data_IF_352191133941
#
_entry.id   IF_352191133941
#
_cell.length_a   1.000
_cell.length_b   1.000
_cell.length_c   1.000
_cell.angle_alpha   90.00
_cell.angle_beta   90.00
_cell.angle_gamma   90.00
#
_symmetry.space_group_name_H-M   'P 1'
#
loop_
_entity.id
_entity.type
_entity.pdbx_description
1 polymer ?
#
# COMPACT_ATOMS: atom_id res chain seq x y z
N UNK A 1 16.29 -3.83 12.38
CA UNK A 1 14.82 -4.61 11.48
C UNK A 1 15.63 -5.08 10.63
N UNK A 2 14.98 -6.14 10.00
CA UNK A 2 15.87 -7.01 9.23
C UNK A 2 15.23 -6.39 7.66
N UNK A 3 15.55 -5.77 6.94
CA UNK A 3 15.09 -5.39 5.51
C UNK A 3 14.54 -6.50 4.99
N UNK A 4 13.12 -6.78 5.32
CA UNK A 4 12.40 -8.33 4.60
C UNK A 4 12.14 -7.98 3.06
N UNK A 5 13.76 -8.12 2.26
CA UNK A 5 13.63 -8.09 0.87
C UNK A 5 12.34 -9.28 0.24
N UNK A 6 11.18 -7.86 -0.49
CA UNK A 6 10.07 -8.53 -0.85
C UNK A 6 9.97 -10.07 -1.61
N UNK A 7 9.81 -10.98 -1.10
CA UNK A 7 9.75 -12.26 -2.27
C UNK A 7 8.29 -12.84 -2.51
N UNK A 8 8.53 -13.08 -3.81
CA UNK A 8 6.94 -13.47 -4.34
C UNK A 8 7.02 -14.61 -4.07
N UNK A 9 8.06 -15.45 -4.41
CA UNK A 9 8.00 -17.03 -3.89
C UNK A 9 8.95 -16.95 -2.76
N UNK A 10 8.11 -18.19 -1.81
CA UNK A 10 9.58 -18.02 -0.30
C UNK A 10 10.35 -18.76 -0.51
N UNK A 11 10.83 -19.54 -1.42
CA UNK A 11 12.40 -19.56 -1.39
C UNK A 11 13.00 -18.33 -2.00
N UNK A 12 12.27 -17.27 -2.44
CA UNK A 12 13.20 -16.08 -3.05
C UNK A 12 13.64 -16.39 -4.34
N UNK A 13 13.82 -17.39 -4.88
CA UNK A 13 14.40 -17.88 -6.71
C UNK A 13 13.66 -17.37 -7.70
N UNK A 14 13.03 -15.89 -7.51
CA UNK A 14 11.90 -15.70 -8.80
C UNK A 14 12.88 -15.09 -9.72
N UNK A 15 12.81 -16.09 -10.88
CA UNK A 15 13.28 -15.84 -12.15
C UNK A 15 11.77 -15.75 -13.38
N UNK A 16 12.41 -14.32 -13.81
CA UNK A 16 11.31 -13.99 -14.92
C UNK A 16 11.95 -14.97 -15.90
N UNK A 17 10.59 -16.16 -16.21
CA UNK A 17 10.58 -16.81 -17.35
C UNK A 17 10.28 -15.58 -18.75
N UNK A 18 9.17 -14.74 -18.48
CA UNK A 18 8.15 -14.23 -19.98
C UNK A 18 8.24 -12.93 -19.27
N UNK A 19 8.91 -11.70 -19.55
CA UNK A 19 9.17 -10.37 -18.97
C UNK A 19 7.58 -9.75 -20.06
N UNK A 20 7.45 -8.72 -19.34
CA UNK A 20 6.35 -8.13 -19.38
C UNK A 20 6.33 -7.35 -21.14
N UNK A 21 7.09 -7.02 -21.35
CA UNK A 21 7.59 -6.51 -23.20
C UNK A 21 7.00 -7.63 -24.34
N UNK A 22 6.86 -9.15 -23.60
CA UNK A 22 6.63 -10.14 -24.63
C UNK A 22 4.83 -10.19 -24.62
N UNK A 23 4.24 -10.20 -23.14
CA UNK A 23 3.07 -9.83 -22.92
C UNK A 23 2.12 -8.84 -23.61
N UNK A 24 3.03 -7.31 -23.37
CA UNK A 24 2.39 -6.25 -24.46
C UNK A 24 2.20 -6.41 -25.56
N UNK A 25 3.50 -6.97 -26.32
CA UNK A 25 3.92 -8.16 -27.66
C UNK A 25 2.45 -8.48 -28.27
N UNK A 26 2.40 -9.38 -27.54
CA UNK A 26 1.25 -10.65 -27.70
C UNK A 26 -0.13 -9.75 -27.45
N UNK A 27 -0.68 -8.77 -26.14
CA UNK A 27 -1.75 -8.25 -26.39
C UNK A 27 -1.67 -7.36 -27.88
N UNK A 28 -0.77 -6.78 -28.32
CA UNK A 28 -0.85 -6.14 -29.71
C UNK A 28 -1.27 -6.77 -30.44
N UNK A 29 -0.79 -7.66 -30.76
CA UNK A 29 -1.04 -9.00 -32.07
C UNK A 29 -2.19 -9.98 -31.97
N UNK A 30 -3.02 -9.90 -30.99
CA UNK A 30 -4.53 -10.45 -29.88
C UNK A 30 -3.88 -12.07 -30.33
N UNK A 31 -2.61 -12.24 -28.79
CA UNK A 31 -2.19 -13.13 -28.94
C UNK A 31 -2.42 -13.76 -27.19
N UNK A 32 -2.37 -12.96 -26.40
CA UNK A 32 -2.41 -12.62 -25.36
C UNK A 32 -3.61 -11.53 -24.37
N UNK A 33 -3.96 -11.98 -23.33
CA UNK A 33 -5.10 -11.03 -22.84
C UNK A 33 -4.54 -10.37 -21.62
N UNK A 34 -3.60 -10.54 -20.73
CA UNK A 34 -3.09 -9.87 -19.67
C UNK A 34 -1.74 -9.25 -19.81
N UNK A 35 -1.49 -8.35 -19.22
CA UNK A 35 -0.06 -7.13 -19.08
C UNK A 35 0.64 -8.04 -17.83
N UNK A 36 1.64 -8.91 -17.54
CA UNK A 36 2.46 -9.51 -16.18
C UNK A 36 3.53 -9.52 -16.76
N UNK A 37 4.17 -10.10 -15.98
CA UNK A 37 5.34 -11.02 -15.96
C UNK A 37 5.22 -12.75 -15.33
N UNK A 38 5.49 -13.56 -15.80
CA UNK A 38 5.84 -14.78 -15.11
C UNK A 38 7.10 -15.03 -14.59
N UNK A 39 7.17 -15.83 -13.44
CA UNK A 39 8.00 -15.95 -13.17
C UNK A 39 8.12 -17.38 -12.54
N UNK A 40 9.14 -18.29 -12.51
CA UNK A 40 9.14 -20.00 -12.62
C UNK A 40 10.34 -19.67 -11.10
N UNK A 41 10.55 -20.94 -10.30
CA UNK A 41 11.59 -21.34 -9.59
C UNK A 41 12.64 -22.06 -10.23
N UNK A 42 13.88 -21.60 -10.20
CA UNK A 42 14.77 -22.92 -10.93
C UNK A 42 14.69 -24.33 -11.13
N UNK A 43 14.56 -24.53 -12.16
CA UNK A 43 14.11 -26.23 -12.61
C UNK A 43 12.65 -26.40 -12.30
N UNK A 44 12.17 -25.60 -12.81
CA UNK A 44 10.27 -25.31 -13.20
C UNK A 44 9.95 -26.36 -12.00
N UNK A 45 10.58 -25.99 -10.70
CA UNK A 45 9.76 -26.51 -9.47
C UNK A 45 8.35 -25.51 -8.55
N UNK A 46 7.58 -26.57 -8.04
CA UNK A 46 6.45 -25.36 -7.58
C UNK A 46 6.87 -25.27 -6.37
N UNK A 47 6.23 -23.66 -6.09
CA UNK A 47 6.43 -23.07 -4.50
C UNK A 47 5.85 -22.39 -4.41
N UNK A 48 5.95 -22.63 -3.00
CA UNK A 48 4.39 -21.12 -2.22
C UNK A 48 4.83 -19.82 -2.92
N UNK A 49 3.55 -19.48 -3.16
CA UNK A 49 3.48 -17.88 -3.45
C UNK A 49 3.07 -17.06 -2.10
N UNK A 50 3.98 -15.88 -2.14
CA UNK A 50 3.92 -15.03 -1.23
C UNK A 50 3.17 -13.52 -1.46
N UNK A 51 2.65 -13.13 -0.86
CA UNK A 51 2.17 -12.02 -0.51
C UNK A 51 3.76 -10.46 -1.00
N UNK A 52 3.64 -10.21 -1.87
CA UNK A 52 4.30 -9.32 -2.37
C UNK A 52 4.67 -7.74 -1.60
N UNK A 53 3.38 -7.55 -0.85
CA UNK A 53 3.57 -6.45 -0.27
C UNK A 53 2.40 -6.61 0.70
N UNK A 54 1.74 -5.52 1.69
CA UNK A 54 0.76 -5.32 2.92
C UNK A 54 -0.18 -5.06 1.50
N UNK A 55 -1.41 -6.04 1.53
CA UNK A 55 -2.58 -5.74 1.04
C UNK A 55 -4.02 -6.53 1.25
N UNK A 56 -4.92 -6.08 1.06
CA UNK A 56 -6.24 -6.93 1.33
C UNK A 56 -6.71 -7.56 0.05
N UNK A 57 -7.11 -8.81 0.49
CA UNK A 57 -7.36 -9.72 -0.97
C UNK A 57 -8.94 -9.47 -0.93
N UNK A 58 -9.19 -9.20 -2.72
CA UNK A 58 -10.47 -8.61 -2.84
C UNK A 58 -10.85 -9.33 -3.48
N UNK A 59 -10.09 -10.75 -4.07
CA UNK A 59 -10.98 -11.35 -4.80
C UNK A 59 -10.11 -12.51 -4.73
N UNK A 60 -10.63 -13.78 -4.71
CA UNK A 60 -9.99 -14.62 -4.74
C UNK A 60 -11.01 -16.05 -5.54
N UNK A 61 -10.35 -16.45 -6.53
CA UNK A 61 -11.15 -17.66 -7.18
C UNK A 61 -10.00 -19.18 -7.07
N UNK A 62 -10.83 -20.28 -6.79
CA UNK A 62 -9.69 -21.32 -5.95
C UNK A 62 -10.83 -22.95 -6.23
N UNK A 63 -11.36 -23.23 -7.51
CA UNK A 63 -11.99 -24.04 -7.63
C UNK A 63 -11.61 -24.77 -9.17
N UNK A 64 -10.56 -24.76 -9.92
CA UNK A 64 -10.07 -25.36 -10.44
C UNK A 64 -8.75 -26.51 -9.89
N UNK A 65 -8.84 -27.25 -10.36
CA UNK A 65 -7.55 -28.19 -10.05
C UNK A 65 -6.78 -28.72 -10.94
N UNK A 66 -5.28 -28.60 -10.77
CA UNK A 66 -4.24 -29.06 -11.53
C UNK A 66 -4.15 -29.14 -12.75
N UNK A 67 -5.19 -28.63 -14.03
CA UNK A 67 -4.68 -29.23 -15.25
C UNK A 67 -4.49 -28.26 -16.28
N UNK A 68 -3.78 -28.24 -17.01
CA UNK A 68 -3.52 -27.44 -18.09
C UNK A 68 -4.21 -26.97 -19.00
N UNK A 69 -4.71 -25.55 -19.08
CA UNK A 69 -5.68 -25.08 -20.05
C UNK A 69 -7.04 -25.41 -20.29
N UNK A 70 -7.38 -25.62 -19.05
CA UNK A 70 -8.76 -25.59 -18.23
C UNK A 70 -9.30 -24.29 -18.55
N UNK A 71 -10.33 -23.74 -19.42
CA UNK A 71 -10.69 -22.63 -19.23
C UNK A 71 -11.05 -22.55 -17.80
N UNK A 72 -11.24 -20.80 -17.32
CA UNK A 72 -11.73 -20.46 -15.71
C UNK A 72 -12.89 -19.67 -16.45
N UNK A 73 -14.15 -20.60 -15.30
CA UNK A 73 -15.55 -19.84 -15.40
C UNK A 73 -15.77 -18.34 -15.67
N UNK A 74 -14.51 -17.87 -15.45
CA UNK A 74 -14.51 -16.53 -15.85
C UNK A 74 -14.08 -16.23 -16.97
N UNK A 75 -13.60 -16.92 -18.20
CA UNK A 75 -13.37 -16.57 -19.35
C UNK A 75 -11.77 -15.90 -19.56
N UNK A 76 -11.68 -15.50 -18.11
CA UNK A 76 -10.23 -14.27 -18.02
C UNK A 76 -8.75 -15.15 -18.30
N UNK A 77 -8.89 -16.48 -18.19
CA UNK A 77 -7.48 -17.36 -18.48
C UNK A 77 -6.87 -17.60 -17.51
N UNK A 78 -7.08 -17.04 -16.46
CA UNK A 78 -6.01 -16.89 -15.21
C UNK A 78 -5.93 -18.11 -13.96
N UNK A 79 -6.85 -19.19 -14.28
CA UNK A 79 -7.77 -20.28 -13.85
C UNK A 79 -7.84 -20.20 -11.94
N UNK A 80 -7.09 -20.48 -11.07
CA UNK A 80 -7.44 -20.13 -10.08
C UNK A 80 -6.28 -19.01 -9.73
N UNK A 81 -6.91 -17.73 -9.04
CA UNK A 81 -6.22 -16.43 -8.58
C UNK A 81 -6.55 -15.89 -7.56
N UNK A 82 -5.86 -14.33 -7.30
CA UNK A 82 -5.63 -13.75 -5.90
C UNK A 82 -5.25 -12.63 -6.42
N UNK A 83 -6.20 -11.40 -6.59
CA UNK A 83 -6.14 -9.99 -6.17
C UNK A 83 -5.94 -9.14 -4.71
N UNK A 84 -4.52 -9.07 -4.70
CA UNK A 84 -4.40 -8.11 -3.19
C UNK A 84 -4.59 -6.66 -3.78
N UNK A 85 -5.33 -5.50 -2.78
CA UNK A 85 -5.19 -4.51 -3.21
C UNK A 85 -4.66 -3.82 -1.96
N UNK A 86 -3.38 -2.82 -2.36
CA UNK A 86 -2.28 -2.03 -1.43
C UNK A 86 -2.64 -0.87 -1.26
N UNK A 87 -3.51 0.00 -2.70
CA UNK A 87 -4.27 1.30 -2.15
C UNK A 87 -6.01 1.41 -2.60
N UNK A 88 -6.22 2.26 -2.47
CA UNK A 88 -7.43 2.59 -3.17
C UNK A 88 -7.13 2.39 -4.66
N UNK A 89 -6.55 2.67 -5.20
CA UNK A 89 -6.29 2.11 -6.76
C UNK A 89 -5.12 1.12 -7.35
N UNK A 90 -4.15 0.49 -6.23
CA UNK A 90 -3.29 -0.40 -6.89
C UNK A 90 -3.32 -1.75 -6.22
N UNK A 91 -3.37 -2.56 -7.05
CA UNK A 91 -3.39 -4.21 -7.09
C UNK A 91 -2.46 -4.95 -7.34
N UNK A 92 -2.38 -6.06 -6.97
CA UNK A 92 -1.27 -7.61 -7.58
C UNK A 92 -2.21 -8.38 -7.98
N UNK A 93 -2.18 -8.93 -9.15
CA UNK A 93 -2.57 -10.35 -9.31
C UNK A 93 -1.73 -11.04 -9.36
N UNK A 94 -1.97 -12.61 -8.94
CA UNK A 94 -1.55 -13.85 -8.62
C UNK A 94 -2.17 -14.68 -8.99
N UNK A 95 -1.84 -15.37 -10.65
CA UNK A 95 -2.37 -16.51 -11.12
C UNK A 95 -1.74 -17.71 -11.31
N UNK A 96 -2.47 -18.53 -11.97
CA UNK A 96 -2.34 -19.75 -12.57
C UNK A 96 -1.64 -20.74 -11.24
N UNK A 97 -2.20 -20.37 -10.19
CA UNK A 97 -2.33 -21.09 -8.96
C UNK A 97 -2.90 -22.32 -9.12
N UNK A 98 -2.03 -23.67 -8.26
CA UNK A 98 -2.94 -24.76 -7.44
C UNK A 98 -3.62 -24.96 -6.50
N UNK A 99 -3.46 -23.69 -5.74
CA UNK A 99 -4.19 -23.60 -4.70
C UNK A 99 -4.33 -22.28 -3.97
N UNK A 100 -5.26 -22.15 -3.43
CA UNK A 100 -5.12 -20.01 -2.91
C UNK A 100 -5.77 -20.69 -1.45
N UNK A 101 -4.81 -19.95 -0.61
CA UNK A 101 -4.48 -20.19 0.75
C UNK A 101 -5.30 -19.04 2.07
N UNK A 102 -5.69 -17.78 1.01
CA UNK A 102 -6.69 -17.26 1.85
C UNK A 102 -7.89 -16.66 1.33
N UNK A 103 -8.74 -15.89 1.81
CA UNK A 103 -10.36 -15.48 1.78
C UNK A 103 -10.32 -14.13 1.37
N UNK A 104 -11.75 -13.54 0.12
CA UNK A 104 -11.89 -12.27 0.52
C UNK A 104 -11.65 -11.88 1.79
N UNK A 105 -11.23 -10.42 1.94
CA UNK A 105 -11.02 -9.79 3.49
C UNK A 105 -9.94 -9.62 3.98
N UNK A 106 -9.37 -10.90 3.77
CA UNK A 106 -8.11 -11.54 4.60
C UNK A 106 -7.15 -10.50 4.22
N UNK A 107 -6.23 -9.88 5.57
CA UNK A 107 -5.31 -9.07 5.18
C UNK A 107 -3.63 -9.85 4.95
N UNK A 108 -3.04 -9.61 4.38
CA UNK A 108 -2.18 -10.19 3.61
C UNK A 108 -0.58 -9.74 4.32
N UNK A 109 0.23 -10.08 5.09
CA UNK A 109 1.30 -8.99 4.92
C UNK A 109 2.54 -9.49 4.02
N UNK A 110 3.52 -8.63 3.77
CA UNK A 110 4.61 -8.75 3.02
C UNK A 110 5.45 -10.58 3.26
N UNK A 111 5.25 -11.57 2.84
CA UNK A 111 5.90 -13.05 3.06
C UNK A 111 4.56 -13.49 3.85
N UNK A 112 3.76 -13.38 3.82
CA UNK A 112 2.66 -14.57 4.42
C UNK A 112 2.13 -15.28 2.89
N UNK A 113 2.42 -16.92 2.95
CA UNK A 113 1.99 -17.51 1.90
C UNK A 113 0.42 -17.74 1.51
N UNK A 114 0.10 -16.57 0.32
CA UNK A 114 -1.48 -16.82 -0.17
C UNK A 114 -1.85 -17.76 -1.23
N UNK A 115 -0.76 -18.59 -1.96
CA UNK A 115 -0.99 -19.72 -2.65
C UNK A 115 0.01 -20.49 -3.03
N UNK A 116 -0.27 -21.61 -3.95
CA UNK A 116 0.85 -22.41 -4.47
C UNK A 116 1.08 -22.49 -5.73
N UNK A 117 2.32 -22.13 -6.46
CA UNK A 117 2.14 -21.70 -7.83
C UNK A 117 1.64 -23.06 -8.63
N UNK A 118 0.98 -23.16 -9.56
CA UNK A 118 0.17 -24.00 -10.27
C UNK A 118 0.44 -23.79 -12.02
N UNK A 119 -0.55 -24.39 -12.49
CA UNK A 119 -0.47 -24.46 -13.77
C UNK A 119 -2.58 -24.32 -14.50
N UNK A 120 -3.09 -23.92 -13.63
CA UNK A 120 -4.98 -23.87 -13.95
C UNK A 120 -4.67 -22.65 -14.63
N UNK A 121 -5.88 -22.94 -15.60
CA UNK A 121 -6.15 -21.95 -16.71
C UNK A 121 -5.32 -21.70 -17.88
N UNK A 122 -5.22 -20.70 -18.81
CA UNK A 122 -4.60 -20.25 -19.73
C UNK A 122 -3.38 -20.40 -19.88
N UNK A 123 -2.31 -21.78 -19.24
CA UNK A 123 -1.03 -22.03 -19.10
C UNK A 123 -0.80 -22.80 -19.99
N UNK A 124 0.87 -23.03 -19.89
CA UNK A 124 1.47 -23.91 -20.34
C UNK A 124 2.48 -24.70 -20.15
N UNK A 125 2.54 -24.34 -18.73
CA UNK A 125 3.60 -25.05 -17.50
C UNK A 125 3.67 -24.44 -16.34
N UNK A 126 4.43 -25.26 -15.24
CA UNK A 126 3.68 -24.73 -13.93
C UNK A 126 4.68 -23.08 -13.57
N UNK A 127 4.33 -22.59 -13.49
CA UNK A 127 4.53 -20.58 -13.57
C UNK A 127 3.25 -20.05 -12.75
N UNK A 128 3.91 -18.68 -12.16
CA UNK A 128 3.18 -17.63 -11.22
C UNK A 128 3.18 -16.60 -12.54
N UNK A 129 1.65 -16.19 -12.98
CA UNK A 129 1.50 -15.12 -13.62
C UNK A 129 1.01 -14.20 -12.49
N UNK A 130 2.35 -12.85 -12.48
CA UNK A 130 1.98 -11.78 -11.85
C UNK A 130 1.91 -10.33 -12.22
N UNK A 131 0.97 -9.61 -12.03
CA UNK A 131 0.33 -8.14 -12.83
C UNK A 131 0.75 -6.92 -11.42
N UNK A 132 0.54 -5.91 -11.95
CA UNK A 132 0.86 -5.10 -11.04
C UNK A 132 -0.41 -3.48 -12.27
N UNK A 133 -1.52 -3.37 -11.20
CA UNK A 133 -2.87 -2.98 -11.68
C UNK A 133 -2.98 -1.10 -11.30
N UNK A 134 -2.73 -0.39 -11.70
CA UNK A 134 -3.01 0.57 -11.43
C UNK A 134 -4.90 1.31 -12.18
N UNK A 135 -5.58 1.11 -10.97
CA UNK A 135 -7.03 1.29 -11.12
C UNK A 135 -7.42 3.12 -11.73
N UNK A 136 -8.09 3.19 -12.22
CA UNK A 136 -8.22 4.83 -12.33
C UNK A 136 -9.18 5.73 -11.45
N UNK A 137 -9.34 5.41 -10.70
CA UNK A 137 -10.78 5.47 -9.43
C UNK A 137 -10.77 4.31 -8.02
N UNK A 138 -11.20 4.78 -7.51
CA UNK A 138 -10.83 3.65 -5.76
C UNK A 138 -11.70 2.60 -6.01
N UNK A 139 -11.57 1.47 -6.37
CA UNK A 139 -11.70 0.17 -6.18
C UNK A 139 -13.19 0.15 -5.22
N UNK A 140 -14.11 -0.12 -5.59
CA UNK A 140 -15.60 -0.08 -4.75
C UNK A 140 -16.13 -1.20 -4.60
N UNK A 141 -16.64 -2.42 -5.92
CA UNK A 141 -16.70 -3.38 -6.02
C UNK A 141 -15.87 -4.25 -6.71
N UNK A 142 -16.21 -5.73 -5.97
CA UNK A 142 -15.14 -7.08 -6.83
C UNK A 142 -15.98 -7.21 -8.33
N UNK A 143 -17.19 -6.50 -8.82
CA UNK A 143 -17.28 -7.24 -10.04
C UNK A 143 -17.02 -6.48 -11.23
N UNK A 144 -15.74 -5.86 -10.99
CA UNK A 144 -15.24 -4.61 -12.26
C UNK A 144 -13.78 -4.93 -12.27
N UNK A 145 -13.15 -6.12 -11.68
CA UNK A 145 -11.61 -5.96 -11.02
C UNK A 145 -10.81 -6.56 -12.31
N UNK A 146 -11.80 -6.80 -13.38
CA UNK A 146 -11.02 -7.38 -14.38
C UNK A 146 -11.41 -6.63 -15.36
N UNK A 147 -12.40 -5.58 -15.68
CA UNK A 147 -12.79 -4.34 -16.49
C UNK A 147 -11.87 -3.73 -17.07
N UNK A 148 -10.58 -4.38 -18.32
CA UNK A 148 -9.43 -3.39 -18.35
C UNK A 148 -9.91 -1.94 -18.85
N UNK A 149 -11.17 -1.37 -19.04
CA UNK A 149 -11.20 0.21 -19.20
C UNK A 149 -10.74 0.52 -18.39
N UNK A 150 -11.00 0.18 -16.91
CA UNK A 150 -10.93 0.78 -15.09
C UNK A 150 -9.15 0.75 -14.79
N UNK A 151 -8.55 -0.09 -15.15
CA UNK A 151 -7.43 0.39 -15.34
C UNK A 151 -6.04 0.21 -15.71
N UNK A 152 -4.66 0.54 -15.52
CA UNK A 152 -3.63 0.11 -16.95
C UNK A 152 -2.80 -0.55 -15.96
N UNK A 153 -2.11 -1.62 -16.72
CA UNK A 153 -1.13 -2.16 -16.40
C UNK A 153 0.44 -1.34 -15.87
N UNK A 154 0.65 -1.74 -15.05
CA UNK A 154 2.34 -1.26 -14.85
C UNK A 154 3.47 -2.52 -14.98
N UNK A 155 4.09 -1.91 -15.49
CA UNK A 155 5.71 -3.19 -15.41
C UNK A 155 5.71 -3.48 -14.30
N UNK A 156 5.72 -5.15 -13.95
CA UNK A 156 5.96 -5.45 -12.53
C UNK A 156 7.43 -5.72 -12.61
N UNK A 157 8.16 -6.03 -13.50
CA UNK A 157 9.78 -6.09 -13.57
C UNK A 157 10.39 -5.19 -12.41
N UNK A 158 9.82 -3.85 -12.38
CA UNK A 158 10.32 -3.31 -11.55
C UNK A 158 10.36 -3.58 -10.30
N UNK A 159 9.70 -3.78 -9.56
CA UNK A 159 9.16 -4.32 -8.15
C UNK A 159 9.37 -5.85 -7.91
N UNK A 160 9.85 -6.39 -8.98
CA UNK A 160 9.77 -7.95 -8.43
C UNK A 160 10.59 -8.15 -7.03
N UNK A 161 12.17 -7.27 -6.84
CA UNK A 161 12.79 -6.92 -5.87
C UNK A 161 12.44 -6.10 -4.73
N UNK A 162 11.52 -4.92 -5.43
CA UNK A 162 11.39 -3.60 -4.66
C UNK A 162 10.25 -3.14 -4.50
N UNK A 163 9.54 -2.34 -3.70
CA UNK A 163 8.62 -2.07 -3.05
C UNK A 163 7.61 -1.64 -4.20
N UNK A 164 6.36 -1.64 -3.73
CA UNK A 164 5.36 -1.26 -5.11
C UNK A 164 5.06 0.22 -4.84
N UNK A 165 4.78 0.86 -5.81
CA UNK A 165 4.72 2.41 -6.16
C UNK A 165 3.37 2.99 -5.44
N UNK A 166 3.14 2.38 -4.16
CA UNK A 166 2.38 2.52 -3.54
C UNK A 166 2.00 3.74 -3.08
N UNK A 167 1.22 4.84 -3.38
CA UNK A 167 0.92 6.06 -3.15
C UNK A 167 0.59 6.57 -1.18
N UNK A 168 1.18 6.69 -0.10
CA UNK A 168 0.72 7.06 0.99
C UNK A 168 -0.31 8.22 0.76
N UNK A 169 -1.63 7.93 1.34
CA UNK A 169 -2.64 8.84 1.45
C UNK A 169 -3.23 9.37 2.98
N UNK A 170 -2.07 10.03 3.02
CA UNK A 170 -2.07 10.80 4.88
C UNK A 170 -3.22 11.34 5.48
N UNK A 171 -3.49 10.37 6.43
CA UNK A 171 -5.05 11.56 7.15
C UNK A 171 -4.31 11.23 8.36
N UNK A 172 -5.22 12.93 9.06
CA UNK A 172 -4.89 13.20 10.46
C UNK A 172 -5.16 14.07 11.02
N UNK A 173 -5.33 14.70 12.26
CA UNK A 173 -6.35 15.99 12.93
C UNK A 173 -4.85 16.19 14.02
N UNK A 174 -5.33 17.21 14.29
CA UNK A 174 -4.47 18.32 15.29
C UNK A 174 -5.74 18.60 16.33
N UNK A 175 -5.22 17.23 17.63
CA UNK A 175 -6.00 17.51 18.62
C UNK A 175 -6.36 18.64 19.37
N UNK A 176 -4.60 18.82 20.02
CA UNK A 176 -4.59 20.06 21.15
C UNK A 176 -3.15 20.84 20.17
N UNK A 177 -3.62 21.87 20.44
CA UNK A 177 -2.00 22.89 20.96
C UNK A 177 -2.33 24.06 21.95
N UNK A 178 -0.99 23.69 22.44
CA UNK A 178 -0.47 24.84 23.61
C UNK A 178 1.04 25.37 23.44
N UNK A 179 1.31 26.31 24.01
CA UNK A 179 2.42 27.37 23.82
C UNK A 179 3.48 26.34 24.17
N UNK A 180 3.64 25.29 24.79
CA UNK A 180 4.46 23.95 24.66
C UNK A 180 4.68 23.10 23.52
N UNK A 181 3.32 22.44 22.88
CA UNK A 181 3.50 21.65 21.99
C UNK A 181 2.44 21.67 21.21
N UNK A 182 2.34 20.39 20.20
CA UNK A 182 0.67 20.41 19.65
C UNK A 182 1.10 18.76 19.37
N UNK A 183 -0.26 17.98 19.72
CA UNK A 183 -0.69 16.69 19.28
C UNK A 183 -1.94 16.60 18.71
N UNK A 184 -1.85 15.64 18.32
CA UNK A 184 -2.78 14.55 17.61
C UNK A 184 -2.12 12.91 16.51
N UNK A 185 -2.62 13.29 15.68
CA UNK A 185 -2.14 11.78 15.02
C UNK A 185 -2.31 11.83 13.75
N UNK A 186 -1.32 10.68 12.76
CA UNK A 186 -1.02 10.61 11.59
C UNK A 186 -0.75 9.43 11.24
N UNK A 187 -1.33 8.94 10.22
CA UNK A 187 -1.37 7.91 9.67
C UNK A 187 -1.63 7.98 8.10
N UNK A 188 -0.43 6.93 7.31
CA UNK A 188 0.03 7.24 6.16
C UNK A 188 -1.38 6.10 5.26
N UNK A 189 -2.32 5.45 5.60
CA UNK A 189 -3.26 4.79 5.11
C UNK A 189 -3.59 3.35 4.09
N UNK A 190 -1.87 2.98 5.07
CA UNK A 190 -1.35 1.87 4.57
C UNK A 190 -1.23 1.00 4.75
N UNK A 191 -0.33 1.27 5.94
CA UNK A 191 0.51 0.05 7.06
C UNK A 191 0.74 0.93 8.41
N UNK A 192 1.63 0.27 9.19
CA UNK A 192 1.95 0.58 10.71
C UNK A 192 3.15 0.92 10.76
N UNK A 193 3.63 1.68 9.89
CA UNK A 193 4.84 2.91 9.77
C UNK A 193 4.61 3.95 10.41
N UNK A 194 5.26 3.90 11.28
CA UNK A 194 5.10 5.28 12.37
C UNK A 194 5.68 6.33 11.66
N UNK A 195 4.71 7.64 10.99
CA UNK A 195 5.08 8.75 10.19
C UNK A 195 5.79 9.94 11.02
N UNK A 196 6.51 11.34 10.57
CA UNK A 196 6.40 12.10 10.76
C UNK A 196 5.64 12.89 10.96
N UNK A 197 5.27 13.95 11.76
CA UNK A 197 4.53 14.88 11.50
C UNK A 197 5.35 16.06 12.00
N UNK A 198 5.02 17.33 10.91
CA UNK A 198 6.31 18.13 11.08
C UNK A 198 4.93 19.65 11.65
N UNK A 199 5.32 19.97 12.26
CA UNK A 199 4.33 21.58 13.19
C UNK A 199 5.42 22.52 12.53
N UNK A 200 4.48 23.74 12.12
CA UNK A 200 4.94 24.89 11.47
C UNK A 200 4.43 25.66 12.31
N UNK A 201 5.79 26.72 12.52
CA UNK A 201 5.27 28.28 12.91
C UNK A 201 5.08 29.03 12.24
N UNK A 202 4.24 29.83 11.87
CA UNK A 202 3.66 30.67 10.78
C UNK A 202 3.82 32.07 11.65
N UNK A 203 4.45 33.27 11.00
CA UNK A 203 3.96 34.52 11.50
C UNK A 203 4.00 35.39 10.02
N UNK A 204 2.68 36.26 10.01
CA UNK A 204 2.14 36.88 8.96
C UNK A 204 2.17 35.92 7.70
N UNK A 205 1.79 35.06 7.81
CA UNK A 205 1.58 33.59 6.47
C UNK A 205 3.33 33.33 5.93
N UNK A 206 4.54 33.32 6.79
CA UNK A 206 5.53 32.93 6.31
C UNK A 206 6.08 32.11 7.81
N UNK A 207 6.53 30.66 6.81
CA UNK A 207 6.76 29.61 8.03
C UNK A 207 8.41 30.18 8.84
N UNK A 208 8.24 30.13 10.06
CA UNK A 208 9.24 31.03 10.80
C UNK A 208 10.30 30.06 11.39
N UNK A 209 9.75 28.59 11.92
CA UNK A 209 9.94 27.78 12.65
C UNK A 209 9.35 26.10 12.17
N UNK A 210 10.03 24.89 12.63
CA UNK A 210 9.21 23.90 11.88
C UNK A 210 10.02 23.08 13.41
N UNK A 211 9.12 22.13 13.84
CA UNK A 211 9.32 21.10 14.88
C UNK A 211 9.27 19.76 13.80
N UNK A 212 9.87 18.84 14.28
CA UNK A 212 9.04 17.21 13.94
C UNK A 212 9.11 16.01 15.10
N UNK A 213 7.57 15.42 14.74
CA UNK A 213 7.98 14.28 15.68
C UNK A 213 7.50 13.11 15.24
N UNK A 214 7.72 12.34 15.39
CA UNK A 214 7.36 10.50 15.04
C UNK A 214 5.84 9.81 15.30
N UNK A 215 4.77 9.53 14.64
CA UNK A 215 3.45 9.41 15.23
C UNK A 215 3.62 8.00 15.22
N UNK A 216 4.20 7.94 16.93
CA UNK A 216 3.96 6.35 17.51
C UNK A 216 3.71 5.67 18.89
N UNK A 217 2.82 6.88 18.88
CA UNK A 217 2.52 6.27 20.33
C UNK A 217 0.50 5.69 20.02
N UNK A 218 0.46 5.02 21.06
CA UNK A 218 -0.99 4.23 20.97
C UNK A 218 -2.25 5.33 21.04
N UNK A 219 -3.29 4.82 20.83
CA UNK A 219 -4.70 5.31 20.75
C UNK A 219 -5.46 4.39 20.25
N UNK A 220 -6.27 3.88 21.19
CA UNK A 220 -7.05 2.67 20.90
C UNK A 220 -8.13 2.83 20.14
N UNK A 221 -8.62 4.31 20.10
CA UNK A 221 -9.95 4.58 18.67
C UNK A 221 -9.17 4.88 17.96
N UNK A 222 -8.01 5.00 17.45
CA UNK A 222 -7.04 4.74 16.04
C UNK A 222 -7.41 3.32 15.39
N UNK A 223 -6.85 2.29 16.59
CA UNK A 223 -6.71 0.66 16.55
C UNK A 223 -8.19 0.55 15.75
N UNK A 224 -9.52 0.61 16.39
CA UNK A 224 -10.96 0.78 16.33
C UNK A 224 -11.51 1.04 15.21
N UNK A 225 -10.99 2.27 15.07
CA UNK A 225 -11.32 3.35 13.30
C UNK A 225 -10.49 2.20 11.95
N UNK A 226 -9.64 1.50 12.45
CA UNK A 226 -9.29 0.94 11.21
C UNK A 226 -7.70 1.78 10.58
N UNK A 227 -7.34 2.48 11.89
CA UNK A 227 -6.15 3.24 11.40
C UNK A 227 -4.67 2.34 11.77
N UNK A 228 -4.73 1.24 11.10
CA UNK A 228 -3.47 0.45 11.48
C UNK A 228 -3.84 -0.49 12.62
N UNK A 229 -2.53 -0.66 13.21
CA UNK A 229 -2.58 -1.36 14.53
C UNK A 229 -2.44 0.48 16.15
N UNK A 230 -2.99 0.96 15.57
CA UNK A 230 -3.34 2.63 16.68
C UNK A 230 -2.29 3.28 17.00
N UNK A 231 -0.97 2.60 16.73
CA UNK A 231 0.03 3.32 17.09
C UNK A 231 0.66 4.66 15.94
N UNK A 232 -0.03 5.64 15.80
CA UNK A 232 -0.09 6.81 14.91
C UNK A 232 -0.45 8.51 15.60
N UNK A 233 -0.32 8.13 16.85
CA UNK A 233 -0.31 9.32 17.73
C UNK A 233 1.16 10.17 17.91
N UNK A 234 1.47 11.36 17.54
CA UNK A 234 2.45 12.13 17.88
C UNK A 234 1.99 13.39 19.23
N UNK A 235 2.97 13.47 19.60
CA UNK A 235 3.42 14.42 20.69
C UNK A 235 4.40 15.50 20.08
N UNK A 236 4.25 16.75 19.80
CA UNK A 236 5.89 17.31 19.42
C UNK A 236 5.78 18.75 20.28
N UNK A 237 6.68 18.43 20.71
CA UNK A 237 7.21 19.71 21.74
C UNK A 237 7.56 20.61 21.19
N UNK A 238 7.33 21.96 21.42
CA UNK A 238 8.47 23.41 20.88
C UNK A 238 8.64 24.20 21.89
N UNK A 239 9.77 24.10 21.40
CA UNK A 239 10.87 24.97 22.28
C UNK A 239 10.91 26.63 21.71
N UNK A 240 9.98 27.23 22.70
CA UNK A 240 9.42 29.04 21.67
C UNK A 240 11.07 29.25 22.64
N UNK A 241 11.80 28.77 23.26
CA UNK A 241 12.88 29.80 23.50
C UNK A 241 13.57 30.16 22.76
N UNK A 242 13.79 29.65 21.41
CA UNK A 242 14.46 30.72 20.65
C UNK A 242 13.68 31.48 19.45
N UNK A 243 12.01 31.84 19.99
CA UNK A 243 11.56 32.15 18.95
C UNK A 243 11.00 34.14 19.66
N UNK A 244 11.10 34.93 18.73
CA UNK A 244 10.75 36.31 19.46
C UNK A 244 9.49 36.25 20.01
N UNK A 245 9.31 37.40 20.95
CA UNK A 245 7.72 37.50 21.65
C UNK A 245 6.98 37.76 20.43
N UNK A 246 5.70 36.78 20.64
CA UNK A 246 4.40 37.24 19.84
C UNK A 246 3.46 36.12 19.45
N UNK A 247 2.47 36.29 18.59
CA UNK A 247 1.49 35.14 18.13
C UNK A 247 1.96 34.69 16.85
N UNK A 248 1.79 33.18 17.28
CA UNK A 248 2.45 32.80 15.70
C UNK A 248 1.03 30.96 15.50
N UNK A 249 0.92 31.34 13.90
CA UNK A 249 -0.26 30.68 13.78
C UNK A 249 0.29 29.31 13.91
N UNK A 250 -0.42 27.99 14.13
CA UNK A 250 0.02 26.71 13.93
C UNK A 250 -0.53 25.83 12.93
N UNK A 251 0.38 24.98 12.25
CA UNK A 251 -0.17 24.43 11.21
C UNK A 251 0.90 22.99 11.26
N UNK A 252 0.56 21.39 10.91
CA UNK A 252 0.75 20.52 10.95
C UNK A 252 0.98 19.80 9.92
N UNK A 253 1.83 19.36 9.06
CA UNK A 253 1.75 18.90 7.11
C UNK A 253 2.21 17.61 7.87
N UNK A 254 1.98 16.58 7.05
CA UNK A 254 1.97 15.09 6.62
C UNK A 254 3.57 15.30 5.67
N UNK A 255 4.10 13.88 5.33
CA UNK A 255 5.35 14.17 4.85
C UNK A 255 5.22 14.31 3.37
N UNK A 256 4.10 14.22 2.64
CA UNK A 256 3.52 14.37 1.65
C UNK A 256 3.44 15.84 1.43
N UNK A 257 2.95 16.79 1.93
CA UNK A 257 3.10 18.32 2.53
C UNK A 257 0.77 18.44 2.70
N UNK A 258 0.41 17.23 2.89
CA UNK A 258 -0.78 17.30 3.50
C UNK A 258 -0.92 18.20 4.31
N UNK A 259 -1.49 19.38 4.26
CA UNK A 259 -1.94 20.06 5.59
C UNK A 259 -3.14 19.05 7.13
N UNK A 260 -2.95 18.66 8.04
CA UNK A 260 -3.92 18.33 9.09
C UNK A 260 -5.39 19.14 9.27
N UNK A 261 -5.87 18.93 9.55
CA UNK A 261 -7.20 19.25 9.86
C UNK A 261 -7.30 19.33 11.72
N UNK A 262 -7.92 20.13 12.51
CA UNK A 262 -8.34 20.54 13.31
C UNK A 262 -9.23 18.86 13.64
N UNK A 263 -9.25 18.18 14.94
CA UNK A 263 -10.62 17.44 15.21
C UNK A 263 -11.75 18.39 16.07
N UNK A 264 -11.50 19.02 16.73
CA UNK A 264 -12.43 20.22 16.92
C UNK A 264 -12.63 21.49 16.25
N UNK A 265 -13.88 21.82 15.72
CA UNK A 265 -13.89 23.17 15.27
C UNK A 265 -14.05 23.83 16.06
N UNK A 266 -13.01 25.17 16.47
CA UNK A 266 -12.48 26.39 16.99
C UNK A 266 -11.10 25.79 17.83
N UNK A 267 -10.65 24.97 17.91
CA UNK A 267 -8.89 24.66 17.97
C UNK A 267 -8.45 25.83 17.87
N UNK A 268 -7.44 26.74 19.00
CA UNK A 268 -6.67 27.85 18.35
C UNK A 268 -5.63 27.14 17.78
N UNK A 269 -5.20 27.80 16.35
CA UNK A 269 -4.63 27.59 15.35
C UNK A 269 -3.28 28.54 15.99
N UNK A 270 -3.22 28.93 16.81
CA UNK A 270 -2.09 29.91 17.53
C UNK A 270 -1.55 29.08 18.91
N UNK A 271 -0.23 29.49 19.05
CA UNK A 271 0.37 30.11 20.08
C UNK A 271 1.24 31.42 20.55
N UNK A 272 1.20 31.45 21.41
CA UNK A 272 2.03 32.95 22.30
C UNK A 272 2.92 32.58 22.59
N UNK A 273 4.03 33.60 22.79
CA UNK A 273 5.43 33.41 22.58
C UNK A 273 5.62 35.01 23.75
N UNK A 274 5.80 34.69 24.56
CA UNK A 274 5.59 35.94 25.90
C UNK A 274 7.37 36.09 25.59
N UNK A 275 7.24 37.76 26.13
CA UNK A 275 8.40 38.53 26.32
C UNK A 275 9.31 37.99 27.24
N UNK A 276 10.22 38.10 27.00
CA UNK A 276 11.34 37.37 28.45
C UNK A 276 11.75 38.73 29.16
N UNK A 277 11.40 38.56 30.76
CA UNK A 277 11.51 39.03 31.28
C UNK A 277 13.66 39.69 31.56
#
# INVERSE_FOLDING_TARGET
MTNTKSRILETGDNQVSYPYRLHVSNKKTGRGWALGIDIVKYKSQIDYITAHSLGTVIKCVNYLSGTNGVPDREGMGYGNYIILRHSDTLCTVYAHLEKVYVREGDTAMPGTRIGLMGNTGSSHGAHLHWELRNYKSPIKTSSSLNDERLFTWLDPTRYINASLPIRKKYSGFIDNISDSGVSGWLWNGIDDAAEYATVRLLRYGTVVKTFSGKASSYRSDLAVSGKGNGYHAYDIHIDSSTLPSGTYTVDVIAPDGTVLGYSSPGAPGTINVSARS
#
